data_IF_129500585421
#
_entry.id   IF_129500585421
#
_cell.length_a   1.000
_cell.length_b   1.000
_cell.length_c   1.000
_cell.angle_alpha   90.00
_cell.angle_beta   90.00
_cell.angle_gamma   90.00
#
_symmetry.space_group_name_H-M   'P 1'
#
loop_
_entity.id
_entity.type
_entity.pdbx_description
1 polymer ?
#
# COMPACT_ATOMS: atom_id res chain seq x y z
N UNK A 1 29.04 23.09 8.68
CA UNK A 1 29.44 21.91 7.65
C UNK A 1 28.33 20.99 7.82
N UNK A 2 27.43 21.26 6.52
CA UNK A 2 26.07 20.46 6.74
C UNK A 2 26.26 19.02 5.70
N UNK A 3 26.72 18.40 6.55
CA UNK A 3 26.98 16.82 5.71
C UNK A 3 25.85 16.49 5.34
N UNK A 4 25.20 16.18 4.10
CA UNK A 4 23.98 15.42 4.13
C UNK A 4 23.01 15.45 5.18
N UNK A 5 21.96 16.41 5.44
CA UNK A 5 20.80 16.70 5.82
C UNK A 5 19.88 15.88 5.50
N UNK A 6 19.74 14.83 6.45
CA UNK A 6 18.90 13.29 6.30
C UNK A 6 17.71 13.87 6.39
N UNK A 7 16.58 13.62 5.58
CA UNK A 7 15.30 13.89 5.17
C UNK A 7 14.60 13.36 6.84
N UNK A 8 13.23 14.31 6.89
CA UNK A 8 12.79 15.21 8.13
C UNK A 8 12.10 13.71 8.87
N UNK A 9 11.97 12.63 7.50
CA UNK A 9 10.82 11.03 7.62
C UNK A 9 11.81 10.21 8.14
N UNK A 10 12.64 10.19 7.66
CA UNK A 10 14.56 9.17 7.98
C UNK A 10 14.26 9.46 9.22
N UNK A 11 15.09 10.50 9.41
CA UNK A 11 15.55 11.15 10.80
C UNK A 11 14.59 10.66 11.99
N UNK A 12 12.88 10.82 11.59
CA UNK A 12 11.89 10.25 12.97
C UNK A 12 11.76 8.73 12.59
N UNK A 13 12.33 7.78 11.66
CA UNK A 13 12.36 6.79 11.28
C UNK A 13 13.31 6.25 12.65
N UNK A 14 14.57 6.79 12.08
CA UNK A 14 15.49 6.30 13.00
C UNK A 14 16.00 6.45 14.55
N UNK A 15 14.97 7.88 14.91
CA UNK A 15 14.56 7.80 16.19
C UNK A 15 13.52 6.95 16.71
N UNK A 16 12.56 6.42 15.90
CA UNK A 16 11.99 5.50 16.30
C UNK A 16 12.88 4.31 16.68
N UNK A 17 13.62 3.80 15.77
CA UNK A 17 14.28 2.73 15.84
C UNK A 17 15.62 2.62 17.28
N UNK A 18 15.70 4.04 17.50
CA UNK A 18 16.60 4.13 18.32
C UNK A 18 15.86 3.90 19.89
N UNK A 19 13.89 4.27 19.79
CA UNK A 19 13.58 4.48 20.99
C UNK A 19 13.13 3.20 21.20
N UNK A 20 13.19 2.39 20.29
CA UNK A 20 12.35 0.69 20.16
C UNK A 20 13.76 -0.02 20.77
N UNK A 21 14.93 0.08 20.60
CA UNK A 21 16.36 -0.66 20.92
C UNK A 21 16.56 -0.07 22.01
N UNK A 22 16.76 0.86 22.96
CA UNK A 22 16.89 1.71 24.14
C UNK A 22 15.79 0.82 25.02
N UNK A 23 14.96 0.94 24.67
CA UNK A 23 13.60 0.65 25.25
C UNK A 23 13.15 -0.78 25.59
N UNK A 24 13.69 -1.95 24.80
CA UNK A 24 12.57 -2.77 24.33
C UNK A 24 14.62 -3.62 24.55
N UNK A 25 15.55 -3.78 24.16
CA UNK A 25 16.47 -4.11 24.00
C UNK A 25 17.75 -3.95 25.31
N UNK A 26 17.52 -2.71 25.26
CA UNK A 26 18.34 -2.25 26.65
C UNK A 26 17.64 -2.14 27.64
N UNK A 27 15.96 -2.34 27.92
CA UNK A 27 15.53 -1.77 29.14
C UNK A 27 16.05 -0.53 29.33
N UNK A 28 16.40 0.80 29.00
CA UNK A 28 16.66 1.86 29.33
C UNK A 28 15.24 3.09 28.57
N UNK A 29 14.33 2.41 29.13
CA UNK A 29 13.02 3.70 28.52
C UNK A 29 13.35 5.34 28.98
N UNK A 30 14.21 5.27 29.54
CA UNK A 30 14.78 6.89 29.98
C UNK A 30 15.10 7.82 28.57
N UNK A 31 16.03 6.53 27.85
CA UNK A 31 16.40 7.23 26.66
C UNK A 31 15.53 7.78 25.68
N UNK A 32 13.90 7.85 25.56
CA UNK A 32 12.96 8.15 24.93
C UNK A 32 12.96 9.61 25.26
N UNK A 33 13.29 10.10 26.74
CA UNK A 33 12.93 11.91 27.13
C UNK A 33 13.74 11.90 26.26
N UNK A 34 15.26 11.91 25.65
CA UNK A 34 15.97 12.79 24.88
C UNK A 34 15.72 12.67 23.23
N UNK A 35 14.35 11.98 23.10
CA UNK A 35 14.34 11.59 21.47
C UNK A 35 13.58 13.02 21.30
N UNK A 36 14.10 14.18 20.11
CA UNK A 36 13.26 14.94 19.74
C UNK A 36 12.74 14.73 18.14
N UNK A 37 11.46 14.14 17.88
CA UNK A 37 10.89 13.74 16.33
C UNK A 37 10.47 15.22 16.05
N UNK A 38 11.45 15.50 14.63
CA UNK A 38 11.02 16.77 13.80
C UNK A 38 9.63 16.85 13.33
N UNK A 39 9.21 17.79 13.14
CA UNK A 39 7.48 18.10 12.56
C UNK A 39 7.93 17.81 10.74
N UNK A 40 7.35 16.98 10.83
CA UNK A 40 6.60 16.73 9.64
C UNK A 40 5.81 17.77 8.46
N UNK A 41 6.14 17.81 7.27
CA UNK A 41 5.23 18.57 6.65
C UNK A 41 4.51 17.40 6.04
N UNK A 42 3.25 17.59 5.98
CA UNK A 42 1.92 17.05 5.70
C UNK A 42 2.14 17.49 4.13
N UNK A 43 2.44 16.52 2.92
CA UNK A 43 1.96 17.31 1.82
C UNK A 43 0.59 16.87 1.44
N UNK A 44 -0.44 17.20 0.67
CA UNK A 44 -1.80 16.92 -0.39
C UNK A 44 -1.55 16.18 -1.24
N UNK A 45 -1.58 14.72 -0.91
CA UNK A 45 -1.50 13.62 -2.25
C UNK A 45 -2.27 14.39 -3.33
N UNK A 46 -1.12 14.67 -4.29
CA UNK A 46 -1.75 14.48 -5.73
C UNK A 46 -2.39 13.25 -5.95
N UNK A 47 -3.52 13.59 -6.76
CA UNK A 47 -4.66 12.40 -7.38
C UNK A 47 -4.89 12.14 -8.85
N UNK A 48 -4.31 11.11 -9.20
CA UNK A 48 -4.93 11.05 -10.64
C UNK A 48 -5.84 11.39 -11.51
N UNK A 49 -5.97 12.07 -12.76
CA UNK A 49 -7.62 11.89 -13.24
C UNK A 49 -7.81 10.76 -13.63
N UNK A 50 -9.46 9.98 -14.25
CA UNK A 50 -9.13 9.12 -14.50
C UNK A 50 -8.48 8.81 -16.08
N UNK A 51 -8.62 9.89 -16.98
CA UNK A 51 -7.89 9.49 -18.40
C UNK A 51 -6.18 9.21 -17.61
N UNK A 52 -5.89 9.86 -16.94
CA UNK A 52 -4.31 9.65 -16.50
C UNK A 52 -4.01 7.88 -16.42
N UNK A 53 -5.29 7.11 -15.66
CA UNK A 53 -5.03 6.03 -14.56
C UNK A 53 -5.36 5.45 -15.54
N UNK A 54 -6.03 5.61 -16.97
CA UNK A 54 -6.39 5.15 -18.27
C UNK A 54 -4.99 4.81 -19.18
N UNK A 55 -4.81 5.89 -19.23
CA UNK A 55 -3.17 5.84 -20.26
C UNK A 55 -2.69 5.17 -19.20
N UNK A 56 -2.27 4.98 -18.12
CA UNK A 56 -1.11 4.01 -17.06
C UNK A 56 -1.50 2.53 -17.58
N UNK A 57 -2.89 2.22 -17.28
CA UNK A 57 -3.20 0.63 -17.71
C UNK A 57 -2.85 0.36 -18.88
N UNK A 58 -2.76 1.30 -20.04
CA UNK A 58 -3.10 1.13 -21.67
C UNK A 58 -1.72 0.53 -21.68
N UNK A 59 -0.31 1.37 -21.32
CA UNK A 59 0.41 1.26 -21.41
C UNK A 59 1.69 0.02 -20.42
N UNK A 60 0.57 -0.59 -19.45
CA UNK A 60 1.01 -1.26 -18.20
C UNK A 60 2.21 -2.51 -18.99
N UNK A 61 3.06 -2.49 -18.63
CA UNK A 61 4.24 -2.98 -19.24
C UNK A 61 4.32 -4.58 -19.21
N UNK A 62 4.80 -5.70 -19.36
CA UNK A 62 4.80 -6.93 -19.03
C UNK A 62 4.11 -7.73 -20.05
N UNK A 63 4.27 -8.83 -19.54
CA UNK A 63 4.02 -10.47 -20.40
C UNK A 63 2.43 -10.08 -20.56
N UNK A 64 1.54 -10.42 -20.97
CA UNK A 64 0.00 -10.52 -21.22
C UNK A 64 -0.56 -9.49 -20.29
N UNK A 65 -1.53 -9.78 -19.29
CA UNK A 65 -2.62 -8.97 -18.94
C UNK A 65 -2.26 -8.78 -17.35
N UNK A 66 -1.14 -9.58 -16.80
CA UNK A 66 -0.83 -9.20 -15.60
C UNK A 66 -1.28 -7.86 -14.54
N UNK A 67 0.17 -7.28 -15.40
CA UNK A 67 0.43 -6.10 -14.64
C UNK A 67 -0.89 -5.01 -14.64
N UNK A 68 -1.06 -5.10 -15.93
CA UNK A 68 -2.83 -4.06 -16.42
C UNK A 68 -3.55 -4.64 -15.29
N UNK A 69 -4.09 -5.72 -15.19
CA UNK A 69 -5.12 -6.95 -13.78
C UNK A 69 -4.10 -6.08 -12.77
N UNK A 70 -3.30 -6.47 -12.16
CA UNK A 70 -3.08 -6.15 -10.67
C UNK A 70 -3.29 -4.18 -10.65
N UNK A 71 -3.37 -3.79 -11.72
CA UNK A 71 -3.24 -1.83 -11.33
C UNK A 71 -4.53 -1.85 -11.23
N UNK A 72 -5.52 -2.63 -12.24
CA UNK A 72 -7.12 -2.24 -12.19
C UNK A 72 -7.82 -3.12 -10.98
N UNK A 73 -6.97 -4.30 -10.38
CA UNK A 73 -7.70 -4.24 -8.76
C UNK A 73 -6.88 -3.72 -8.09
N UNK A 74 -5.81 -2.89 -7.94
CA UNK A 74 -5.08 -1.59 -7.36
C UNK A 74 -6.12 -0.57 -6.85
N UNK A 75 -6.98 -0.21 -8.53
CA UNK A 75 -7.52 1.14 -8.83
C UNK A 75 -8.85 0.32 -8.40
N UNK A 76 -9.67 -0.07 -9.18
CA UNK A 76 -10.91 -0.26 -9.03
C UNK A 76 -11.30 -1.11 -7.70
N UNK A 77 -10.42 -1.57 -6.64
CA UNK A 77 -10.98 -2.20 -5.57
C UNK A 77 -10.10 -1.17 -4.43
N UNK A 78 -9.45 -0.34 -5.04
CA UNK A 78 -8.57 0.37 -4.00
C UNK A 78 -7.96 -0.71 -3.26
N UNK A 79 -7.15 -1.68 -3.47
CA UNK A 79 -6.33 -2.24 -2.48
C UNK A 79 -5.03 -1.87 -2.46
N UNK A 80 -4.04 -1.94 -1.18
CA UNK A 80 -2.62 -1.66 -1.69
C UNK A 80 -1.85 -2.89 -1.89
N UNK A 81 -1.03 -2.46 -2.77
CA UNK A 81 0.19 -3.66 -3.22
C UNK A 81 0.45 -4.92 -2.78
N UNK A 82 0.51 -4.62 -1.66
CA UNK A 82 0.63 -5.85 -0.80
C UNK A 82 -0.08 -7.00 -0.89
N UNK A 83 -1.50 -6.22 -1.09
CA UNK A 83 -2.83 -6.68 -0.84
C UNK A 83 -3.30 -7.58 -2.46
N UNK A 84 -2.92 -6.90 -3.29
CA UNK A 84 -3.14 -6.85 -4.64
C UNK A 84 -1.65 -8.46 -4.71
N UNK A 85 -0.90 -8.27 -4.68
CA UNK A 85 -0.57 -9.29 -4.55
C UNK A 85 -0.48 -10.49 -3.79
N UNK A 86 -0.90 -10.73 -3.21
CA UNK A 86 -1.52 -11.44 -2.08
C UNK A 86 -2.86 -12.21 -2.36
N UNK A 87 -3.17 -11.58 -3.06
CA UNK A 87 -5.14 -11.77 -4.07
C UNK A 87 -4.76 -13.51 -3.93
N UNK A 88 -5.91 -13.77 -3.76
CA UNK A 88 -6.34 -15.59 -4.29
C UNK A 88 -7.44 -15.45 -4.80
N UNK A 89 -7.62 -16.41 -5.61
CA UNK A 89 -9.09 -16.93 -6.66
C UNK A 89 -10.14 -17.30 -5.58
N UNK A 90 -10.06 -17.60 -4.17
CA UNK A 90 -10.94 -17.91 -3.46
C UNK A 90 -11.25 -16.58 -2.85
N UNK A 91 -10.68 -15.54 -2.78
CA UNK A 91 -10.75 -14.21 -2.15
C UNK A 91 -12.18 -13.42 -2.82
N UNK A 92 -12.45 -13.72 -4.58
CA UNK A 92 -13.48 -13.09 -5.38
C UNK A 92 -14.59 -13.85 -4.77
N UNK A 93 -16.04 -13.05 -4.83
CA UNK A 93 -17.00 -13.28 -4.88
C UNK A 93 -17.08 -12.92 -5.69
N UNK A 94 -17.76 -13.61 -7.03
CA UNK A 94 -18.33 -13.35 -8.17
C UNK A 94 -20.18 -13.32 -7.89
N UNK A 95 -20.63 -13.81 -6.61
CA UNK A 95 -21.87 -14.16 -6.71
C UNK A 95 -22.36 -12.70 -5.80
N UNK A 96 -21.82 -12.31 -4.86
CA UNK A 96 -21.89 -11.09 -4.16
C UNK A 96 -21.25 -9.27 -5.24
N UNK A 97 -20.15 -9.93 -6.04
CA UNK A 97 -19.36 -9.04 -6.44
C UNK A 97 -18.65 -7.90 -5.71
N UNK A 98 -18.15 -9.10 -4.81
CA UNK A 98 -16.89 -8.06 -3.53
C UNK A 98 -15.35 -9.07 -3.58
N UNK A 99 -14.99 -8.54 -2.71
CA UNK A 99 -13.72 -8.65 -2.93
C UNK A 99 -13.13 -9.13 -1.64
N UNK A 100 -12.56 -10.05 -0.95
CA UNK A 100 -12.71 -10.25 0.46
C UNK A 100 -10.52 -9.79 0.66
N UNK A 101 -10.41 -8.59 1.52
CA UNK A 101 -9.23 -8.44 2.00
C UNK A 101 -8.76 -9.07 2.92
N UNK A 102 -8.07 -9.94 3.35
CA UNK A 102 -7.52 -10.51 4.64
C UNK A 102 -6.67 -9.96 5.45
N UNK A 103 -6.21 -9.49 6.29
CA UNK A 103 -5.14 -8.82 7.25
C UNK A 103 -4.95 -7.73 6.64
N UNK A 104 -6.05 -6.44 6.24
CA UNK A 104 -5.88 -5.14 5.98
C UNK A 104 -4.92 -4.60 7.23
N UNK A 105 -5.08 -3.39 6.57
CA UNK A 105 -4.37 -2.16 7.81
C UNK A 105 -4.88 -2.81 9.90
N UNK A 106 -4.02 -2.95 10.22
CA UNK A 106 -4.42 -3.33 11.60
C UNK A 106 -4.73 -4.45 11.58
N UNK A 107 -4.72 -5.74 10.89
CA UNK A 107 -4.97 -7.36 10.73
C UNK A 107 -7.06 -7.55 10.83
N UNK A 108 -7.28 -6.14 10.42
CA UNK A 108 -9.19 -6.53 10.03
C UNK A 108 -9.28 -6.76 8.55
N UNK A 109 -9.83 -7.61 8.86
CA UNK A 109 -10.78 -7.95 7.30
C UNK A 109 -11.35 -7.02 6.95
N UNK A 110 -11.68 -6.96 5.67
CA UNK A 110 -12.68 -6.30 5.15
C UNK A 110 -13.14 -6.52 3.15
N UNK A 111 -14.02 -5.92 2.82
CA UNK A 111 -14.71 -6.52 1.79
C UNK A 111 -15.09 -5.12 1.04
N UNK A 112 -14.22 -5.42 -0.27
CA UNK A 112 -14.17 -4.12 -1.13
C UNK A 112 -15.08 -4.99 -2.33
N UNK A 113 -15.28 -3.34 -3.18
CA UNK A 113 -16.64 -3.69 -4.64
C UNK A 113 -15.77 -4.77 -5.69
N UNK A 114 -16.28 -5.37 -6.18
CA UNK A 114 -15.79 -5.62 -6.99
C UNK A 114 -16.60 -5.21 -8.62
N UNK A 115 -16.08 -4.50 -9.83
CA UNK A 115 -17.15 -4.07 -10.44
C UNK A 115 -17.14 -4.98 -11.88
N UNK A 116 -18.05 -5.13 -12.56
CA UNK A 116 -18.29 -6.04 -13.61
C UNK A 116 -16.99 -6.34 -14.53
N UNK A 117 -16.43 -4.89 -14.80
CA UNK A 117 -15.63 -4.89 -16.11
C UNK A 117 -14.17 -5.45 -15.48
N UNK A 118 -14.20 -5.37 -13.91
CA UNK A 118 -13.13 -5.89 -12.93
C UNK A 118 -12.96 -7.65 -13.35
N UNK A 119 -14.21 -8.29 -12.84
CA UNK A 119 -14.17 -9.58 -13.09
C UNK A 119 -14.11 -10.03 -14.14
N UNK A 120 -14.33 -9.54 -15.20
CA UNK A 120 -13.87 -9.98 -16.47
C UNK A 120 -12.56 -9.96 -16.76
N UNK A 121 -11.98 -9.07 -16.58
CA UNK A 121 -10.39 -8.88 -16.38
C UNK A 121 -9.94 -10.01 -16.17
N UNK A 122 -10.33 -10.47 -14.81
CA UNK A 122 -9.68 -11.18 -13.74
C UNK A 122 -9.94 -12.50 -14.51
N UNK A 123 -10.86 -13.09 -15.08
CA UNK A 123 -11.54 -13.96 -15.51
C UNK A 123 -10.60 -14.25 -17.11
N UNK A 124 -10.27 -13.01 -17.57
CA UNK A 124 -9.58 -13.76 -19.07
C UNK A 124 -8.03 -13.52 -18.53
N UNK A 125 -7.61 -12.71 -17.34
CA UNK A 125 -6.20 -12.99 -16.92
C UNK A 125 -6.39 -14.42 -16.44
N UNK A 126 -6.83 -14.97 -15.60
CA UNK A 126 -7.06 -16.41 -15.26
C UNK A 126 -7.05 -17.47 -16.31
N UNK A 127 -7.48 -17.88 -17.48
CA UNK A 127 -7.12 -18.44 -18.09
C UNK A 127 -5.89 -18.70 -19.07
#
# INVERSE_FOLDING_TARGET
MSEKGTGSATFNNRLSVLGFFFSVTCAREEMKLHMRYQRLVKKIPMVLSAEEVTRILDVAPGPGLKYRTAFSVAYGGGLRASEVTHLRVPDIDSDRMLIRVDQGKGRKDRHVMLSPSLLELLRDYYR
#
